data_IF_853315593381
#
_entry.id   IF_853315593381
#
_cell.length_a   1.000
_cell.length_b   1.000
_cell.length_c   1.000
_cell.angle_alpha   90.00
_cell.angle_beta   90.00
_cell.angle_gamma   90.00
#
_symmetry.space_group_name_H-M   'P 1'
#
loop_
_entity.id
_entity.type
_entity.pdbx_description
1 polymer ?
#
# COMPACT_ATOMS: atom_id res chain seq x y z
N UNK A 1 -0.90 12.22 -17.71
CA UNK A 1 -0.38 10.74 -17.32
C UNK A 1 -1.46 10.21 -16.97
N UNK A 2 -1.52 9.03 -17.64
CA UNK A 2 -2.92 8.22 -17.25
C UNK A 2 -2.16 7.49 -16.16
N UNK A 3 -2.33 7.01 -15.20
CA UNK A 3 -1.68 5.86 -14.08
C UNK A 3 -2.86 5.04 -13.86
N UNK A 4 -2.66 3.80 -14.10
CA UNK A 4 -3.42 2.57 -13.98
C UNK A 4 -3.36 1.92 -12.09
N UNK A 5 -4.15 1.74 -11.38
CA UNK A 5 -4.34 1.57 -9.99
C UNK A 5 -5.01 -0.14 -10.02
N UNK A 6 -4.17 -1.20 -9.26
CA UNK A 6 -4.15 -2.11 -9.20
C UNK A 6 -5.09 -2.47 -7.79
N UNK A 7 -5.61 -2.58 -7.33
CA UNK A 7 -6.20 -3.06 -6.06
C UNK A 7 -7.16 -4.32 -6.41
N UNK A 8 -7.28 -4.66 -4.99
CA UNK A 8 -7.81 -6.36 -4.86
C UNK A 8 -8.83 -6.11 -3.70
N UNK A 9 -9.15 -4.78 -2.90
CA UNK A 9 -9.86 -4.49 -2.19
C UNK A 9 -10.46 -3.09 -2.80
N UNK A 10 -11.90 -3.35 -2.75
CA UNK A 10 -12.96 -1.69 -3.45
C UNK A 10 -12.48 -0.52 -2.83
N UNK A 11 -12.56 -0.61 -1.11
CA UNK A 11 -12.16 0.57 -0.18
C UNK A 11 -10.83 1.31 -0.24
N UNK A 12 -10.04 0.61 -1.36
CA UNK A 12 -9.12 1.07 -1.54
C UNK A 12 -9.19 2.49 -2.43
N UNK A 13 -10.14 2.27 -3.36
CA UNK A 13 -10.37 3.02 -4.52
C UNK A 13 -9.99 4.38 -3.81
N UNK A 14 -11.04 5.10 -3.02
CA UNK A 14 -11.34 6.27 -2.19
C UNK A 14 -10.38 7.32 -1.40
N UNK A 15 -9.20 6.02 -1.07
CA UNK A 15 -8.24 6.24 -0.08
C UNK A 15 -6.91 6.92 -1.49
N UNK A 16 -6.97 6.31 -2.45
CA UNK A 16 -6.35 6.67 -3.77
C UNK A 16 -6.48 8.22 -4.07
N UNK A 17 -7.70 8.31 -4.18
CA UNK A 17 -8.62 9.41 -5.06
C UNK A 17 -8.37 10.76 -3.88
N UNK A 18 -8.08 10.49 -2.89
CA UNK A 18 -8.19 11.42 -2.01
C UNK A 18 -6.71 11.70 -1.77
N UNK A 19 -5.68 10.88 -1.41
CA UNK A 19 -4.34 10.80 -1.59
C UNK A 19 -3.75 12.16 -3.24
N UNK A 20 -4.24 11.24 -4.37
CA UNK A 20 -4.14 12.24 -5.83
C UNK A 20 -4.65 13.27 -5.47
N UNK A 21 -5.66 13.68 -5.16
CA UNK A 21 -6.41 14.76 -4.97
C UNK A 21 -5.42 15.86 -4.17
N UNK A 22 -5.03 15.51 -2.75
CA UNK A 22 -4.06 16.14 -2.36
C UNK A 22 -2.58 16.56 -2.36
N UNK A 23 -2.33 15.84 -3.67
CA UNK A 23 -0.77 16.13 -4.32
C UNK A 23 -1.07 17.06 -5.67
N UNK A 24 -2.12 17.44 -6.28
CA UNK A 24 -2.82 18.06 -7.64
C UNK A 24 -2.55 17.28 -8.35
N UNK A 25 -2.66 16.08 -8.53
CA UNK A 25 -2.93 14.96 -9.80
C UNK A 25 -4.01 15.30 -10.38
N UNK A 26 -4.19 15.77 -11.29
CA UNK A 26 -5.20 15.92 -11.87
C UNK A 26 -6.50 15.21 -12.06
N UNK A 27 -7.68 15.52 -11.99
CA UNK A 27 -8.82 14.46 -12.11
C UNK A 27 -9.16 13.60 -13.39
N UNK A 28 -9.46 12.25 -13.69
CA UNK A 28 -9.33 11.93 -14.89
C UNK A 28 -8.14 11.04 -15.07
N UNK A 29 -7.00 11.34 -14.66
CA UNK A 29 -5.30 10.43 -14.77
C UNK A 29 -5.31 9.36 -13.99
N UNK A 30 -6.59 8.91 -13.12
CA UNK A 30 -6.86 7.84 -12.40
C UNK A 30 -7.69 6.72 -12.86
N UNK A 31 -7.15 5.12 -13.24
CA UNK A 31 -7.86 4.37 -14.01
C UNK A 31 -7.74 3.09 -12.74
N UNK A 32 -8.86 2.87 -12.07
CA UNK A 32 -8.78 1.93 -11.06
C UNK A 32 -9.31 0.87 -11.64
N UNK A 33 -8.43 -0.48 -11.63
CA UNK A 33 -8.89 -1.78 -11.83
C UNK A 33 -9.01 -2.67 -10.54
N UNK A 34 -9.98 -3.47 -10.13
CA UNK A 34 -9.93 -4.43 -9.05
C UNK A 34 -9.93 -5.79 -9.57
N UNK A 35 -8.91 -6.39 -8.92
CA UNK A 35 -8.61 -8.09 -9.10
C UNK A 35 -8.50 -8.84 -7.81
N UNK A 36 -9.75 -8.39 -6.90
CA UNK A 36 -10.10 -9.34 -5.81
C UNK A 36 -10.14 -10.85 -6.30
N UNK A 37 -10.55 -11.39 -7.41
CA UNK A 37 -11.06 -12.89 -8.00
C UNK A 37 -9.70 -13.49 -8.40
N UNK A 38 -8.74 -12.17 -8.78
CA UNK A 38 -6.95 -12.99 -8.70
C UNK A 38 -6.63 -12.97 -7.70
N UNK A 39 -6.59 -12.18 -6.07
CA UNK A 39 -6.44 -12.49 -5.09
C UNK A 39 -6.84 -13.58 -4.42
N UNK A 40 -8.40 -13.82 -4.48
CA UNK A 40 -9.00 -14.90 -3.63
C UNK A 40 -8.39 -16.46 -4.05
N UNK A 41 -8.27 -16.33 -5.85
CA UNK A 41 -7.64 -17.78 -6.63
C UNK A 41 -6.33 -17.39 -5.70
N UNK A 42 -5.48 -16.97 -5.38
CA UNK A 42 -3.74 -16.74 -4.84
C UNK A 42 -4.25 -17.03 -3.43
N UNK A 43 -5.13 -16.91 -2.94
CA UNK A 43 -5.31 -17.04 -1.25
C UNK A 43 -5.46 -18.56 -1.38
N UNK A 44 -6.53 -18.86 -2.20
CA UNK A 44 -7.05 -20.43 -2.40
C UNK A 44 -6.31 -21.37 -2.61
N UNK A 45 -5.11 -21.04 -3.41
CA UNK A 45 -4.26 -21.89 -4.33
C UNK A 45 -2.59 -22.16 -3.06
N UNK A 46 -2.97 -21.23 -2.10
CA UNK A 46 -1.69 -21.01 -1.20
C UNK A 46 -0.80 -20.46 -1.80
N UNK A 47 -0.92 -19.78 -2.70
CA UNK A 47 0.29 -19.01 -3.32
C UNK A 47 0.43 -18.82 -4.85
N UNK A 48 1.36 -18.14 -5.63
CA UNK A 48 0.74 -17.80 -7.19
C UNK A 48 1.47 -19.03 -7.49
N UNK A 49 0.70 -19.91 -8.53
CA UNK A 49 1.13 -20.55 -9.52
C UNK A 49 1.30 -20.05 -10.54
N UNK A 50 2.27 -20.73 -11.65
CA UNK A 50 2.61 -20.30 -13.03
C UNK A 50 1.07 -19.78 -13.78
N UNK A 51 -0.08 -20.41 -13.56
CA UNK A 51 -1.18 -19.68 -14.44
C UNK A 51 -1.72 -18.31 -14.11
N UNK A 52 -1.70 -18.14 -12.73
CA UNK A 52 -1.75 -17.00 -11.83
C UNK A 52 -0.93 -15.74 -12.02
N UNK A 53 0.21 -15.82 -11.86
CA UNK A 53 1.31 -15.06 -12.82
C UNK A 53 0.61 -15.03 -14.09
N UNK A 54 1.00 -15.94 -14.83
CA UNK A 54 0.54 -15.02 -16.21
C UNK A 54 -0.64 -14.75 -16.68
N UNK A 55 -1.70 -15.00 -15.80
CA UNK A 55 -3.07 -13.83 -15.69
C UNK A 55 -2.81 -12.61 -15.01
N UNK A 56 -1.88 -12.02 -13.96
CA UNK A 56 -1.72 -10.93 -13.36
C UNK A 56 -0.39 -10.30 -14.25
N UNK A 57 0.48 -10.80 -15.17
CA UNK A 57 0.91 -10.61 -16.16
C UNK A 57 0.21 -9.79 -17.59
N UNK A 58 -0.58 -10.56 -17.97
CA UNK A 58 -1.26 -10.41 -18.92
C UNK A 58 -2.63 -9.32 -18.61
N UNK A 59 -2.75 -8.81 -17.29
CA UNK A 59 -3.63 -7.47 -17.10
C UNK A 59 -2.71 -6.55 -17.16
N UNK A 60 -1.75 -6.43 -16.27
CA UNK A 60 -0.31 -5.49 -16.42
C UNK A 60 -0.11 -5.32 -17.98
N UNK A 61 0.15 -6.23 -18.80
CA UNK A 61 0.34 -5.91 -20.29
C UNK A 61 -0.58 -5.10 -20.88
N UNK A 62 -2.06 -5.15 -20.58
CA UNK A 62 -3.42 -4.74 -20.93
C UNK A 62 -3.45 -3.32 -20.38
N UNK A 63 -2.86 -2.90 -19.08
CA UNK A 63 -2.76 -1.94 -18.12
C UNK A 63 -1.49 -0.66 -19.08
N UNK A 64 -0.63 -1.43 -19.50
CA UNK A 64 0.70 -1.10 -20.02
C UNK A 64 0.42 0.05 -21.15
N UNK A 65 -0.67 -0.57 -21.84
CA UNK A 65 -0.91 -0.30 -23.23
C UNK A 65 -1.88 1.35 -23.23
N UNK A 66 -2.41 1.72 -21.97
CA UNK A 66 -3.72 2.60 -21.69
C UNK A 66 -3.05 3.73 -20.75
N UNK A 67 -2.02 3.69 -19.88
CA UNK A 67 -1.05 4.44 -18.72
C UNK A 67 0.05 4.27 -18.87
N UNK A 68 1.17 5.46 -18.77
CA UNK A 68 2.04 5.98 -18.25
C UNK A 68 2.78 5.01 -17.26
N UNK A 69 2.01 4.68 -16.08
CA UNK A 69 2.49 4.04 -14.99
C UNK A 69 1.52 3.31 -14.51
N UNK A 70 1.81 2.07 -13.55
CA UNK A 70 0.90 1.03 -12.85
C UNK A 70 1.20 1.39 -11.29
N UNK A 71 0.70 1.26 -10.88
CA UNK A 71 0.70 1.38 -9.23
C UNK A 71 -0.07 -0.34 -8.46
N UNK A 72 0.81 -1.23 -7.89
CA UNK A 72 0.07 -2.59 -7.34
C UNK A 72 0.20 -2.08 -5.94
N UNK A 73 -1.43 -2.10 -5.69
CA UNK A 73 -1.79 -1.64 -4.47
C UNK A 73 -1.55 -3.03 -3.34
N UNK A 74 -1.82 -4.07 -3.91
CA UNK A 74 -2.18 -5.29 -2.84
C UNK A 74 -0.58 -6.11 -2.37
N UNK A 75 -0.30 -5.75 -1.07
CA UNK A 75 1.14 -6.50 -1.30
C UNK A 75 1.77 -8.21 -1.33
N UNK A 76 0.16 -8.85 -1.58
CA UNK A 76 0.36 -9.87 -2.45
C UNK A 76 0.26 -9.87 -3.04
N UNK A 77 -0.11 -9.10 -4.31
CA UNK A 77 0.30 -8.76 -5.80
C UNK A 77 1.70 -7.89 -6.43
N UNK A 78 1.54 -7.36 -5.05
CA UNK A 78 3.09 -6.77 -5.02
C UNK A 78 4.04 -7.26 -5.86
N UNK A 79 4.23 -8.26 -4.49
CA UNK A 79 5.72 -9.48 -4.26
C UNK A 79 5.57 -10.51 -5.49
N UNK A 80 4.43 -10.46 -6.39
CA UNK A 80 4.15 -11.55 -7.24
C UNK A 80 4.95 -10.56 -8.91
N UNK A 81 4.82 -9.13 -8.89
CA UNK A 81 5.31 -8.29 -10.08
C UNK A 81 6.76 -8.18 -9.82
N UNK A 82 7.61 -8.17 -8.57
CA UNK A 82 8.80 -8.40 -8.64
C UNK A 82 9.25 -9.34 -9.82
N UNK A 83 10.38 -9.22 -10.50
CA UNK A 83 10.70 -9.66 -11.60
C UNK A 83 10.02 -9.23 -12.91
N UNK A 84 8.78 -8.91 -13.05
CA UNK A 84 8.28 -8.87 -14.18
C UNK A 84 8.61 -7.56 -15.12
N UNK A 85 9.71 -7.30 -15.83
CA UNK A 85 10.63 -6.95 -16.30
C UNK A 85 10.38 -6.59 -17.60
N UNK A 86 9.15 -7.02 -18.25
CA UNK A 86 8.34 -7.08 -19.66
C UNK A 86 7.51 -6.47 -19.78
N UNK A 87 7.06 -5.50 -18.64
CA UNK A 87 6.06 -4.60 -18.85
C UNK A 87 6.80 -3.14 -19.04
N UNK A 88 5.86 -2.57 -20.32
CA UNK A 88 6.37 -1.59 -20.64
C UNK A 88 6.44 0.21 -20.37
N UNK A 89 6.30 0.04 -19.06
CA UNK A 89 5.91 0.64 -17.93
C UNK A 89 6.29 0.95 -16.88
N UNK A 90 6.69 1.36 -16.03
CA UNK A 90 6.92 1.37 -14.60
C UNK A 90 5.92 0.98 -14.29
N UNK A 91 6.20 -0.24 -13.23
CA UNK A 91 5.42 -0.98 -12.29
C UNK A 91 5.68 -0.19 -11.00
N UNK A 92 4.65 -0.05 -9.92
CA UNK A 92 5.50 0.83 -8.70
C UNK A 92 4.38 -0.31 -7.93
N UNK A 93 5.29 -0.80 -6.42
CA UNK A 93 5.28 -1.82 -5.73
C UNK A 93 4.28 -0.85 -4.51
N UNK A 94 3.04 -0.69 -4.02
CA UNK A 94 2.76 0.63 -3.20
C UNK A 94 3.32 0.43 -1.85
N UNK A 95 2.95 -1.85 -1.34
CA UNK A 95 4.09 -1.53 -0.18
C UNK A 95 5.40 -1.06 0.05
N UNK A 96 6.12 -1.74 -1.21
CA UNK A 96 7.28 -1.61 -0.81
C UNK A 96 7.92 0.24 -0.77
N UNK A 97 7.00 1.29 -1.84
CA UNK A 97 7.03 2.21 -1.42
C UNK A 97 6.77 2.96 -0.21
N UNK A 98 6.26 2.56 0.57
CA UNK A 98 5.60 2.45 1.93
C UNK A 98 6.78 2.44 3.25
N UNK A 99 7.55 1.17 2.65
CA UNK A 99 8.84 0.99 3.03
C UNK A 99 9.72 1.81 3.35
N UNK A 100 9.96 1.89 2.33
CA UNK A 100 11.17 3.18 1.92
C UNK A 100 11.00 4.46 2.40
N UNK A 101 9.67 5.21 2.03
CA UNK A 101 9.88 6.34 2.81
C UNK A 101 9.56 6.24 3.83
N UNK A 102 9.08 5.01 5.07
CA UNK A 102 8.84 5.19 6.28
C UNK A 102 10.58 4.75 6.97
N UNK A 103 10.90 4.06 5.99
CA UNK A 103 12.55 3.72 6.78
C UNK A 103 13.77 4.21 6.80
N UNK A 104 13.83 5.88 5.22
CA UNK A 104 14.54 6.62 5.04
C UNK A 104 14.15 7.92 6.68
N UNK A 105 13.10 7.71 7.19
CA UNK A 105 13.33 8.30 8.34
C UNK A 105 13.74 8.27 9.69
N UNK A 106 14.50 9.15 10.06
CA UNK A 106 15.29 8.79 11.30
C UNK A 106 14.08 8.15 12.91
N UNK A 107 14.78 7.43 13.78
CA UNK A 107 13.90 7.21 14.74
C UNK A 107 13.42 6.12 14.92
N UNK A 108 12.56 5.70 15.69
CA UNK A 108 12.31 3.73 15.95
C UNK A 108 10.66 4.49 14.77
N UNK A 109 10.78 3.24 14.30
CA UNK A 109 9.54 2.80 13.29
C UNK A 109 8.74 1.29 13.88
N UNK A 110 7.51 2.58 13.94
CA UNK A 110 5.95 1.30 14.71
C UNK A 110 4.99 1.14 13.26
N UNK A 111 5.15 0.05 12.14
CA UNK A 111 4.27 -0.29 11.36
C UNK A 111 3.15 -1.56 11.79
N UNK A 112 2.00 -0.42 11.95
CA UNK A 112 0.75 -1.14 11.90
C UNK A 112 -0.27 -1.68 11.18
N UNK A 113 0.02 -3.09 11.30
CA UNK A 113 -0.58 -3.97 10.27
C UNK A 113 -1.82 -4.85 10.76
N UNK A 114 -2.95 -4.84 10.69
CA UNK A 114 -3.91 -5.28 10.36
C UNK A 114 -4.49 -6.76 10.32
N UNK A 115 -4.65 -6.89 9.12
CA UNK A 115 -4.54 -8.02 8.62
C UNK A 115 -3.50 -9.38 8.91
N UNK A 116 -3.67 -10.72 9.60
CA UNK A 116 -2.82 -11.62 9.86
C UNK A 116 -2.27 -11.85 9.16
N UNK A 117 -3.37 -12.02 7.86
CA UNK A 117 -2.46 -13.25 6.43
C UNK A 117 -1.27 -11.85 5.99
N UNK A 118 -1.19 -10.78 6.18
CA UNK A 118 0.00 -9.81 6.13
C UNK A 118 1.05 -9.60 6.43
N UNK A 119 0.79 -9.89 7.94
CA UNK A 119 1.97 -9.65 8.94
C UNK A 119 3.65 -10.28 8.44
N UNK A 120 3.51 -11.45 7.74
CA UNK A 120 4.74 -12.40 7.20
C UNK A 120 5.39 -11.33 6.25
N UNK A 121 5.11 -11.01 5.52
CA UNK A 121 5.16 -10.50 4.02
C UNK A 121 5.28 -8.71 4.19
N UNK A 122 4.48 -7.93 5.40
CA UNK A 122 5.11 -6.98 5.91
C UNK A 122 6.55 -7.17 6.55
N UNK A 123 6.76 -7.91 7.79
CA UNK A 123 7.85 -7.84 8.57
C UNK A 123 8.57 -8.07 7.41
N UNK A 124 8.84 -9.31 6.52
CA UNK A 124 9.84 -9.36 5.48
C UNK A 124 10.36 -8.38 4.87
N UNK A 125 8.98 -7.43 4.04
CA UNK A 125 9.08 -6.29 3.39
C UNK A 125 10.28 -4.75 4.44
N UNK A 126 9.47 -4.85 5.16
CA UNK A 126 10.45 -4.06 6.47
C UNK A 126 12.01 -3.95 6.98
N UNK A 127 11.79 -5.69 7.23
CA UNK A 127 13.31 -5.97 7.76
C UNK A 127 14.10 -5.86 6.51
N UNK A 128 13.98 -6.26 5.67
CA UNK A 128 14.95 -6.29 4.03
C UNK A 128 15.24 -4.52 4.11
N UNK A 129 15.04 -3.71 4.77
CA UNK A 129 15.17 -2.46 4.03
C UNK A 129 16.52 -1.86 5.11
N UNK A 130 17.27 -0.66 4.49
CA UNK A 130 18.77 -0.18 5.30
C UNK A 130 18.60 0.63 6.69
N UNK A 131 17.71 -0.13 7.29
CA UNK A 131 17.68 0.63 8.07
C UNK A 131 17.78 -0.84 9.83
N UNK A 132 18.39 0.11 11.05
CA UNK A 132 18.33 -1.29 11.82
C UNK A 132 17.40 -1.91 12.12
N UNK A 133 17.15 -3.34 12.19
CA UNK A 133 15.81 -3.91 12.81
C UNK A 133 15.49 -4.16 13.99
N UNK A 134 16.50 -3.36 15.21
CA UNK A 134 15.68 -2.90 16.11
C UNK A 134 15.30 -1.43 16.24
N UNK A 135 14.83 -0.31 15.13
CA UNK A 135 14.50 0.34 15.16
C UNK A 135 13.52 -0.06 14.61
N UNK A 136 13.03 -0.71 14.21
CA UNK A 136 12.22 -1.22 13.23
C UNK A 136 10.66 -2.23 13.92
N UNK A 137 9.84 -1.92 14.38
CA UNK A 137 8.48 -2.16 14.92
C UNK A 137 7.60 -2.99 14.00
N UNK A 138 7.16 -3.96 14.14
CA UNK A 138 5.76 -4.61 13.37
C UNK A 138 4.91 -4.86 14.55
N UNK A 139 3.61 -4.10 14.35
CA UNK A 139 2.42 -4.38 15.59
C UNK A 139 1.56 -5.21 14.79
N UNK A 140 1.37 -5.90 15.09
CA UNK A 140 -0.61 -6.64 14.64
C UNK A 140 -1.89 -5.64 15.59
N UNK A 141 -2.57 -5.34 14.57
CA UNK A 141 -3.79 -4.51 15.42
C UNK A 141 -4.96 -5.56 14.89
N UNK A 142 -5.18 -6.55 14.96
CA UNK A 142 -6.46 -7.39 14.65
C UNK A 142 -7.80 -7.20 14.88
N UNK A 143 -8.06 -6.10 15.74
CA UNK A 143 -8.91 -5.78 16.09
C UNK A 143 -9.68 -4.31 14.73
N UNK A 144 -8.71 -3.59 14.41
CA UNK A 144 -8.87 -3.06 12.95
C UNK A 144 -9.42 -3.99 12.13
N UNK A 145 -8.56 -4.96 11.85
CA UNK A 145 -9.15 -5.47 10.74
C UNK A 145 -10.74 -6.10 10.76
N UNK A 146 -11.12 -6.55 12.31
CA UNK A 146 -12.24 -7.47 11.80
C UNK A 146 -13.41 -5.81 12.32
N UNK A 147 -13.06 -4.99 12.87
CA UNK A 147 -14.09 -3.62 12.02
C UNK A 147 -14.46 -3.60 10.83
N UNK A 148 -13.08 -3.34 10.23
CA UNK A 148 -13.12 -3.54 8.69
C UNK A 148 -13.97 -4.43 7.81
N UNK A 149 -14.06 -5.57 8.38
CA UNK A 149 -14.11 -6.54 7.84
C UNK A 149 -16.36 -6.95 7.75
N UNK A 150 -16.17 -6.24 9.14
CA UNK A 150 -17.64 -5.97 9.71
C UNK A 150 -18.43 -4.95 8.86
N UNK A 151 -17.59 -3.95 8.31
CA UNK A 151 -18.06 -2.66 7.65
C UNK A 151 -18.74 -1.57 8.77
N UNK A 152 -18.19 -1.96 10.00
CA UNK A 152 -17.91 -0.71 10.97
C UNK A 152 -16.96 0.06 10.68
N UNK A 153 -17.25 0.92 10.29
CA UNK A 153 -16.71 2.19 9.96
C UNK A 153 -16.36 3.30 10.73
N UNK A 154 -17.37 3.42 11.71
CA UNK A 154 -17.12 4.60 13.07
C UNK A 154 -15.66 3.62 13.68
N UNK A 155 -16.17 2.35 14.14
CA UNK A 155 -15.10 1.64 14.81
C UNK A 155 -13.88 0.85 14.61
N UNK A 156 -14.17 0.99 12.99
CA UNK A 156 -12.49 0.74 12.15
C UNK A 156 -11.62 2.10 12.55
N UNK A 157 -12.52 2.95 12.07
CA UNK A 157 -11.46 4.73 12.01
C UNK A 157 -10.86 4.96 13.74
N UNK A 158 -11.63 4.64 14.63
CA UNK A 158 -11.40 4.84 15.93
C UNK A 158 -10.21 3.86 16.31
N UNK A 159 -10.41 2.65 16.25
CA UNK A 159 -9.67 1.78 16.31
C UNK A 159 -8.36 2.07 15.61
N UNK A 160 -7.82 2.65 14.25
CA UNK A 160 -6.77 2.66 13.46
C UNK A 160 -6.24 4.16 14.86
N UNK A 161 -7.12 5.01 14.97
CA UNK A 161 -6.59 6.31 15.39
C UNK A 161 -5.95 6.12 17.38
N UNK A 162 -6.71 5.02 17.59
CA UNK A 162 -6.35 4.35 19.09
C UNK A 162 -4.92 3.77 18.81
N UNK A 163 -4.64 2.64 17.82
CA UNK A 163 -3.66 2.18 17.53
C UNK A 163 -2.23 3.14 17.20
N UNK A 164 -2.38 4.00 16.45
CA UNK A 164 -1.61 5.30 16.06
C UNK A 164 -1.38 6.29 17.51
N UNK A 165 -2.00 6.44 18.50
CA UNK A 165 -1.37 6.97 20.09
C UNK A 165 -0.79 5.86 20.40
N UNK A 166 -1.32 4.79 20.24
CA UNK A 166 -0.71 4.13 21.42
C UNK A 166 1.14 3.57 20.98
N UNK A 167 1.32 3.74 19.58
CA UNK A 167 2.78 3.02 18.84
C UNK A 167 3.85 4.80 19.20
N UNK A 168 2.85 6.02 19.12
CA UNK A 168 3.34 7.26 19.99
C UNK A 168 3.90 7.13 21.63
N UNK A 169 2.46 6.30 22.27
CA UNK A 169 3.10 6.63 23.66
C UNK A 169 4.48 5.84 23.71
N UNK A 170 4.16 4.16 22.94
CA UNK A 170 5.28 3.26 23.01
C UNK A 170 6.74 3.95 22.73
N UNK A 171 6.95 5.22 22.19
CA UNK A 171 7.86 5.80 21.85
C UNK A 171 8.16 5.67 20.57
N UNK A 172 7.34 5.41 19.55
CA UNK A 172 7.51 5.35 18.10
C UNK A 172 7.86 6.70 17.43
N UNK A 173 8.87 7.06 16.57
CA UNK A 173 9.56 8.32 16.14
C UNK A 173 8.12 8.42 14.98
N UNK A 174 8.44 7.51 14.04
CA UNK A 174 7.56 6.77 12.76
C UNK A 174 6.35 6.18 13.31
N UNK A 175 5.57 6.28 12.58
CA UNK A 175 4.29 5.25 12.13
C UNK A 175 3.65 4.94 10.96
N UNK A 176 3.76 4.13 10.49
CA UNK A 176 3.19 3.39 8.93
C UNK A 176 2.13 2.49 8.77
N UNK A 177 1.32 2.77 8.10
CA UNK A 177 0.41 1.62 8.24
C UNK A 177 0.10 0.94 6.89
N UNK A 178 0.55 -0.61 7.12
CA UNK A 178 0.34 -0.98 6.40
C UNK A 178 -0.72 -1.83 5.23
N UNK A 179 -1.59 -1.06 5.38
CA UNK A 179 -2.89 -1.23 4.52
C UNK A 179 -3.28 0.18 3.35
N UNK A 180 -3.60 -0.13 2.59
CA UNK A 180 -4.12 1.53 2.03
C UNK A 180 -5.05 1.83 2.85
N UNK A 181 -6.42 1.46 2.93
CA UNK A 181 -7.62 1.65 3.61
C UNK A 181 -7.96 1.87 4.91
N UNK A 182 -6.11 1.79 5.77
CA UNK A 182 -6.16 2.52 7.14
C UNK A 182 -6.10 3.90 6.86
N UNK A 183 -5.81 4.53 5.81
CA UNK A 183 -5.14 5.99 5.53
C UNK A 183 -7.29 6.73 5.17
N UNK A 184 -8.07 5.86 5.41
CA UNK A 184 -9.47 6.37 5.03
C UNK A 184 -9.79 7.40 6.42
N UNK A 185 -8.92 7.66 7.60
CA UNK A 185 -8.93 8.24 8.55
C UNK A 185 -7.46 9.23 8.84
N UNK A 186 -8.43 10.41 9.14
CA UNK A 186 -6.46 11.66 9.57
C UNK A 186 -5.62 11.16 9.76
N UNK A 187 -4.62 10.64 8.95
CA UNK A 187 -3.27 10.24 8.95
C UNK A 187 -2.72 11.57 9.99
N UNK A 188 -2.88 12.24 10.79
CA UNK A 188 -2.01 12.96 11.48
C UNK A 188 -2.85 12.93 13.00
N UNK A 189 -2.08 12.79 14.28
CA UNK A 189 -2.28 12.32 15.17
C UNK A 189 -1.78 13.35 16.15
N UNK A 190 -1.87 14.36 17.18
CA UNK A 190 -1.08 15.02 18.15
C UNK A 190 -0.26 15.42 17.00
N UNK A 191 -0.45 16.20 15.94
CA UNK A 191 0.30 17.22 15.01
C UNK A 191 1.54 16.12 14.23
N UNK A 192 1.80 14.94 14.55
CA UNK A 192 2.31 14.09 14.11
C UNK A 192 1.74 13.35 12.64
N UNK A 193 2.37 13.47 11.33
CA UNK A 193 1.86 12.85 10.04
C UNK A 193 1.78 11.07 10.07
N UNK A 194 1.48 10.38 10.08
CA UNK A 194 1.77 9.03 9.61
C UNK A 194 2.12 8.82 8.30
N UNK A 195 3.01 7.37 8.00
CA UNK A 195 3.12 6.95 6.94
C UNK A 195 2.25 6.18 5.86
N UNK A 196 1.89 6.33 5.30
CA UNK A 196 0.33 5.64 4.08
C UNK A 196 1.17 5.34 2.91
N UNK A 197 0.49 4.13 2.63
CA UNK A 197 0.54 3.40 1.08
C UNK A 197 0.30 4.49 0.05
N UNK A 198 -0.98 5.01 0.07
CA UNK A 198 -1.43 5.60 -1.28
C UNK A 198 -0.04 7.05 -1.34
N UNK A 199 0.27 7.49 -0.50
CA UNK A 199 0.92 8.96 -0.09
C UNK A 199 2.75 8.38 -1.10
N UNK A 200 2.59 7.59 -0.24
CA UNK A 200 4.19 6.94 -0.34
C UNK A 200 4.07 6.64 -2.04
N UNK A 201 3.35 5.90 -2.48
CA UNK A 201 3.21 5.05 -4.38
C UNK A 201 3.25 6.17 -4.97
N UNK A 202 2.83 7.46 -4.52
CA UNK A 202 2.78 8.53 -5.56
C UNK A 202 3.84 9.58 -5.30
N UNK A 203 4.19 9.63 -4.46
CA UNK A 203 5.61 10.38 -4.22
C UNK A 203 6.71 9.80 -4.50
N UNK A 204 6.81 8.20 -4.72
CA UNK A 204 7.75 7.80 -5.43
C UNK A 204 7.32 7.88 -6.90
N UNK A 205 6.32 7.82 -7.23
CA UNK A 205 5.92 7.77 -8.73
C UNK A 205 6.42 9.25 -9.62
N UNK A 206 5.87 9.94 -8.53
CA UNK A 206 5.90 11.55 -9.17
C UNK A 206 8.07 11.65 -9.19
N UNK A 207 8.36 11.00 -8.19
CA UNK A 207 9.84 11.47 -8.17
C UNK A 207 10.34 10.61 -9.56
N UNK A 208 9.86 10.03 -10.07
CA UNK A 208 10.50 9.15 -11.36
C UNK A 208 10.80 9.73 -12.37
N UNK A 209 12.27 9.87 -13.31
CA UNK A 209 12.84 10.72 -13.97
C UNK A 209 11.54 10.84 -15.35
N UNK A 210 10.89 9.91 -15.63
CA UNK A 210 10.72 9.59 -16.82
C UNK A 210 8.99 10.07 -17.20
N UNK A 211 8.23 10.30 -15.94
CA UNK A 211 7.27 10.63 -16.03
C UNK A 211 7.07 12.17 -15.67
N UNK A 212 6.42 12.83 -16.71
CA UNK A 212 6.25 14.08 -16.83
C UNK A 212 5.09 14.29 -17.18
N UNK A 213 4.15 15.26 -16.54
CA UNK A 213 3.11 16.02 -16.32
C UNK A 213 3.07 16.70 -17.84
N UNK A 214 2.35 16.04 -19.27
CA UNK A 214 1.96 16.87 -20.28
C UNK A 214 0.80 17.68 -19.97
#
# INVERSE_FOLDING_TARGET
>A
MPISLLHTIAANQPVFDQAAHELDIPAGQLHHVNLSTLREAVVAAGGFTDELRFQLRNQLQVLAAQSDAILVTCATLGAAVDGMADIAVPVIRADAALARAATAQSGRLTVLCAAQAALPGVQALFCAQEKSAELITVTHVPVVWRFFIEGDTERCHASITTAIEEAYADGADVVALAHPWMAATPTSVQGRQTFDVARAAFAELLAAPRLHWR
#
